data_IF_313724645743
#
_entry.id   IF_313724645743
#
_cell.length_a   1.000
_cell.length_b   1.000
_cell.length_c   1.000
_cell.angle_alpha   90.00
_cell.angle_beta   90.00
_cell.angle_gamma   90.00
#
_symmetry.space_group_name_H-M   'P 1'
#
loop_
_entity.id
_entity.type
_entity.pdbx_description
1 polymer ?
#
# COMPACT_ATOMS: atom_id res chain seq x y z
N UNK A 1 10.27 16.27 -21.67
CA UNK A 1 10.46 16.36 -20.64
C UNK A 1 9.54 15.80 -19.64
N UNK A 2 8.84 14.14 -19.94
CA UNK A 2 8.28 13.31 -19.68
C UNK A 2 8.42 12.45 -18.68
N UNK A 3 9.26 12.33 -17.38
CA UNK A 3 9.68 11.53 -16.76
C UNK A 3 9.30 12.31 -15.12
N UNK A 4 8.87 13.26 -14.83
CA UNK A 4 9.04 13.89 -12.97
C UNK A 4 7.91 13.44 -12.74
N UNK A 5 6.52 13.58 -13.16
CA UNK A 5 5.39 13.78 -12.54
C UNK A 5 4.55 12.09 -12.26
N UNK A 6 5.62 11.03 -13.11
CA UNK A 6 5.00 10.12 -12.90
C UNK A 6 5.50 9.34 -11.45
N UNK A 7 7.00 9.98 -11.22
CA UNK A 7 7.67 9.33 -10.11
C UNK A 7 7.15 9.49 -8.55
N UNK A 8 6.43 10.85 -8.85
CA UNK A 8 6.02 11.90 -7.47
C UNK A 8 4.67 10.52 -7.17
N UNK A 9 4.12 10.81 -7.82
CA UNK A 9 2.61 10.07 -7.60
C UNK A 9 2.88 8.78 -7.54
N UNK A 10 4.06 8.11 -7.76
CA UNK A 10 4.17 6.74 -7.46
C UNK A 10 5.19 6.60 -6.31
N UNK A 11 5.93 7.47 -5.59
CA UNK A 11 6.50 7.87 -4.87
C UNK A 11 5.52 7.85 -3.53
N UNK A 12 4.26 8.73 -3.56
CA UNK A 12 2.91 9.06 -3.02
C UNK A 12 2.17 7.71 -2.62
N UNK A 13 2.30 6.51 -3.73
CA UNK A 13 1.39 5.70 -3.04
C UNK A 13 2.13 4.69 -2.26
N UNK A 14 3.44 4.66 -2.72
CA UNK A 14 4.42 3.64 -2.13
C UNK A 14 4.28 4.33 -0.96
N UNK A 15 4.76 5.44 -0.23
CA UNK A 15 4.77 5.94 0.88
C UNK A 15 3.62 5.56 1.98
N UNK A 16 2.15 5.55 1.52
CA UNK A 16 1.09 5.35 2.23
C UNK A 16 0.65 3.76 2.12
N UNK A 17 1.43 2.97 1.48
CA UNK A 17 1.28 1.94 1.27
C UNK A 17 1.66 1.05 2.38
N UNK A 18 3.53 1.95 2.13
CA UNK A 18 4.88 1.24 3.01
C UNK A 18 4.43 2.08 4.79
N UNK A 19 3.75 2.94 4.99
CA UNK A 19 3.06 3.45 6.51
C UNK A 19 2.13 2.24 7.31
N UNK A 20 1.48 1.65 5.98
CA UNK A 20 0.89 0.17 6.66
C UNK A 20 1.23 -0.89 6.95
N UNK A 21 2.32 -1.29 5.92
CA UNK A 21 2.50 -2.45 5.75
C UNK A 21 3.70 -2.89 6.99
N UNK A 22 4.80 -1.90 7.20
CA UNK A 22 5.78 -1.84 7.63
C UNK A 22 5.06 -1.78 9.54
N UNK A 23 4.14 -0.50 9.72
CA UNK A 23 2.93 -0.57 11.16
C UNK A 23 2.84 -2.06 10.86
N UNK A 24 1.63 -2.83 10.10
CA UNK A 24 1.68 -4.08 10.58
C UNK A 24 2.32 -5.22 10.76
N UNK A 25 3.70 -5.01 9.89
CA UNK A 25 4.74 -5.98 10.43
C UNK A 25 4.98 -5.49 11.96
N UNK A 26 5.59 -4.58 11.95
CA UNK A 26 5.56 -4.49 13.37
C UNK A 26 4.93 -5.02 14.63
N UNK A 27 3.42 -4.66 14.83
CA UNK A 27 2.69 -5.15 15.60
C UNK A 27 2.74 -6.50 15.83
N UNK A 28 2.94 -7.40 14.43
CA UNK A 28 2.55 -8.67 14.40
C UNK A 28 3.60 -9.60 14.69
N UNK A 29 4.88 -8.84 14.82
CA UNK A 29 6.38 -9.16 14.83
C UNK A 29 6.47 -9.61 16.31
N UNK A 30 6.26 -7.96 16.94
CA UNK A 30 6.17 -7.87 18.91
C UNK A 30 5.48 -8.96 19.37
N UNK A 31 3.98 -9.08 18.25
CA UNK A 31 2.99 -10.20 19.40
C UNK A 31 3.22 -11.38 18.91
N UNK A 32 4.01 -11.44 18.15
CA UNK A 32 4.57 -13.05 17.93
C UNK A 32 6.03 -13.40 18.36
N UNK A 33 7.45 -12.52 18.49
CA UNK A 33 8.39 -12.51 18.72
C UNK A 33 8.54 -11.85 20.05
N UNK A 34 8.18 -11.12 20.55
CA UNK A 34 8.82 -10.39 22.16
C UNK A 34 9.12 -8.80 21.39
N UNK A 35 9.52 -8.83 20.10
CA UNK A 35 10.16 -7.68 19.38
C UNK A 35 10.10 -7.50 17.70
N UNK A 36 10.68 -6.38 17.39
CA UNK A 36 10.75 -6.01 15.98
C UNK A 36 11.76 -6.49 14.83
N UNK A 37 11.07 -7.23 14.14
CA UNK A 37 12.17 -8.21 13.16
C UNK A 37 11.81 -7.28 12.14
N UNK A 38 13.03 -7.52 10.88
CA UNK A 38 12.95 -7.28 10.33
C UNK A 38 12.03 -7.46 9.08
N UNK A 39 11.64 -6.62 8.16
CA UNK A 39 11.08 -6.89 6.78
C UNK A 39 11.54 -6.75 5.55
N UNK A 40 11.56 -7.99 4.68
CA UNK A 40 11.99 -7.84 3.09
C UNK A 40 11.25 -7.28 2.41
N UNK A 41 11.13 -6.70 1.98
CA UNK A 41 10.44 -6.16 0.29
C UNK A 41 10.55 -6.24 -0.85
N UNK A 42 10.01 -6.75 -1.75
CA UNK A 42 10.33 -7.08 -2.84
C UNK A 42 9.59 -6.40 -3.71
N UNK A 43 9.86 -5.48 -4.88
CA UNK A 43 8.79 -4.93 -5.79
C UNK A 43 9.30 -5.72 -7.53
N UNK A 44 8.14 -5.80 -7.59
CA UNK A 44 7.57 -6.63 -9.29
C UNK A 44 8.24 -5.58 -9.77
N UNK A 45 10.12 -5.37 -10.81
CA UNK A 45 10.17 -4.59 -11.84
C UNK A 45 9.36 -4.69 -13.03
N UNK A 46 9.11 -4.01 -13.02
CA UNK A 46 7.98 -3.64 -14.61
C UNK A 46 8.65 -2.20 -15.50
N UNK A 47 9.43 -2.19 -16.63
CA UNK A 47 10.25 -1.66 -17.15
C UNK A 47 9.13 0.30 -16.70
N UNK A 48 10.49 1.01 -16.71
CA UNK A 48 10.36 2.65 -17.15
C UNK A 48 10.65 3.35 -14.77
N UNK A 49 10.71 2.19 -14.17
CA UNK A 49 11.20 2.57 -13.13
C UNK A 49 12.77 3.19 -12.37
N UNK A 50 12.74 3.67 -12.19
CA UNK A 50 14.07 4.01 -11.72
C UNK A 50 13.92 4.16 -10.08
N UNK A 51 14.48 2.68 -9.45
CA UNK A 51 15.01 1.87 -8.44
C UNK A 51 15.41 3.04 -7.19
N UNK A 52 16.71 3.03 -7.71
CA UNK A 52 17.16 3.99 -7.04
C UNK A 52 16.94 5.77 -6.26
N UNK A 53 16.29 5.95 -6.88
CA UNK A 53 15.14 7.19 -6.13
C UNK A 53 14.04 6.73 -4.96
N UNK A 54 13.70 5.73 -5.24
CA UNK A 54 12.54 5.13 -4.37
C UNK A 54 13.43 5.19 -2.75
N UNK A 55 15.00 4.44 -2.77
CA UNK A 55 15.39 4.65 -1.26
C UNK A 55 15.40 5.64 -1.01
N UNK A 56 16.25 7.23 -2.15
CA UNK A 56 16.57 8.16 -1.83
C UNK A 56 15.39 8.98 -0.95
N UNK A 57 14.05 8.78 -1.71
CA UNK A 57 13.04 9.29 -0.92
C UNK A 57 12.53 9.20 0.28
N UNK A 58 12.76 7.63 0.69
CA UNK A 58 12.50 6.87 1.67
C UNK A 58 13.65 7.39 2.80
N UNK A 59 14.71 7.47 2.51
CA UNK A 59 15.67 8.32 3.46
C UNK A 59 15.25 9.53 3.69
N UNK A 60 14.53 10.34 2.55
CA UNK A 60 14.20 12.09 3.09
C UNK A 60 12.72 12.04 4.09
N UNK A 61 11.83 10.83 3.93
CA UNK A 61 11.23 10.64 4.60
C UNK A 61 11.55 10.50 6.41
N UNK A 62 12.27 9.25 6.31
CA UNK A 62 13.19 8.91 7.65
C UNK A 62 13.41 10.39 8.12
N UNK A 63 14.42 11.20 7.50
CA UNK A 63 14.56 12.10 8.25
C UNK A 63 13.78 13.28 8.39
N UNK A 64 12.71 13.46 7.77
CA UNK A 64 11.88 14.18 8.15
C UNK A 64 10.95 13.78 9.58
N UNK A 65 10.55 12.97 9.07
CA UNK A 65 9.92 11.92 10.77
C UNK A 65 10.62 12.22 11.88
N UNK A 66 12.13 11.84 11.97
CA UNK A 66 12.93 12.10 12.90
C UNK A 66 13.15 13.61 13.30
N UNK A 67 12.85 14.61 12.23
CA UNK A 67 12.72 16.29 12.72
C UNK A 67 11.28 16.51 12.54
N UNK A 68 10.24 15.86 12.88
CA UNK A 68 8.92 16.31 12.90
C UNK A 68 8.14 16.81 11.98
N UNK A 69 8.79 16.84 10.46
CA UNK A 69 8.47 17.75 9.44
C UNK A 69 7.50 17.04 8.57
N UNK A 70 7.19 15.89 8.49
CA UNK A 70 6.31 15.00 7.91
C UNK A 70 5.01 15.74 7.33
N UNK A 71 5.54 15.88 6.21
CA UNK A 71 3.62 16.07 5.61
C UNK A 71 3.40 14.99 5.24
N UNK A 72 1.55 15.45 5.88
CA UNK A 72 0.65 14.51 6.02
C UNK A 72 1.43 13.39 7.12
N UNK A 73 1.02 13.82 8.41
CA UNK A 73 1.70 13.35 9.55
C UNK A 73 0.72 12.32 10.39
N UNK A 74 0.18 12.00 9.83
CA UNK A 74 -1.18 10.98 10.15
C UNK A 74 -0.55 9.82 10.67
N UNK A 75 0.39 9.10 9.58
CA UNK A 75 0.96 8.02 9.96
C UNK A 75 2.67 8.05 9.48
N UNK A 76 3.63 7.41 10.03
CA UNK A 76 4.79 7.34 9.17
C UNK A 76 5.15 6.25 9.40
N UNK A 77 6.23 5.72 7.98
CA UNK A 77 7.11 4.30 8.16
C UNK A 77 7.77 3.92 9.58
N UNK A 78 7.05 2.66 9.78
CA UNK A 78 7.56 1.73 11.21
C UNK A 78 9.21 1.33 11.00
N UNK A 79 10.31 2.28 11.18
CA UNK A 79 11.56 2.31 10.62
C UNK A 79 12.36 1.16 11.40
N UNK A 80 11.77 1.08 12.39
CA UNK A 80 11.97 0.13 13.48
C UNK A 80 11.71 -1.36 12.72
N UNK A 81 11.10 -1.98 11.57
CA UNK A 81 11.21 -3.01 10.36
C UNK A 81 11.56 -2.75 9.20
N UNK A 82 11.93 -1.70 8.97
CA UNK A 82 12.33 -1.44 7.70
C UNK A 82 14.01 -1.46 7.00
N UNK A 83 14.62 -1.95 6.62
CA UNK A 83 16.07 -2.37 6.07
C UNK A 83 16.10 -2.28 4.60
N UNK A 84 16.53 -0.83 4.50
CA UNK A 84 17.02 -0.51 3.00
C UNK A 84 17.68 -1.25 2.31
N UNK A 85 18.92 -2.37 2.76
CA UNK A 85 19.17 -3.53 1.87
C UNK A 85 18.63 -4.42 2.10
N UNK A 86 17.29 -4.70 2.69
CA UNK A 86 16.68 -5.52 2.20
C UNK A 86 15.44 -5.23 1.67
N UNK A 87 15.51 -4.47 0.33
CA UNK A 87 14.34 -4.02 -0.52
C UNK A 87 15.58 -4.30 -1.59
N UNK A 88 14.63 -5.11 -2.52
CA UNK A 88 14.72 -5.76 -3.73
C UNK A 88 14.06 -5.49 -5.01
N UNK A 89 14.20 -5.69 -6.12
CA UNK A 89 13.80 -5.51 -6.76
C UNK A 89 14.17 -6.89 -8.54
N UNK A 90 12.59 -7.39 -8.45
CA UNK A 90 12.86 -8.58 -9.60
C UNK A 90 11.72 -8.69 -10.07
N UNK A 91 12.57 -9.24 -11.67
CA UNK A 91 11.29 -9.44 -12.44
C UNK A 91 9.93 -10.02 -11.96
N UNK A 92 8.63 -9.50 -12.74
CA UNK A 92 7.43 -9.95 -12.13
C UNK A 92 7.12 -11.53 -12.21
N UNK A 93 7.69 -11.90 -12.88
CA UNK A 93 7.21 -13.92 -12.96
C UNK A 93 8.59 -14.65 -12.08
N UNK A 94 9.38 -14.00 -11.63
CA UNK A 94 10.92 -14.50 -11.10
C UNK A 94 10.62 -15.37 -9.99
N UNK A 95 9.45 -14.77 -8.95
CA UNK A 95 8.93 -15.32 -7.06
C UNK A 95 7.09 -15.56 -7.48
N UNK A 96 6.65 -16.11 -7.00
CA UNK A 96 5.58 -16.57 -6.54
C UNK A 96 4.56 -15.78 -6.14
N UNK A 97 5.29 -15.37 -4.81
CA UNK A 97 4.84 -14.35 -4.13
C UNK A 97 4.38 -12.81 -4.68
N UNK A 98 5.17 -12.54 -6.13
CA UNK A 98 4.65 -11.56 -6.74
C UNK A 98 3.31 -11.78 -8.09
N UNK A 99 3.44 -12.98 -8.20
CA UNK A 99 1.92 -13.22 -9.00
C UNK A 99 1.17 -13.29 -7.54
N UNK A 100 1.09 -13.68 -6.57
CA UNK A 100 -0.15 -13.76 -5.55
C UNK A 100 -0.17 -11.97 -5.39
N UNK A 101 0.81 -11.31 -5.51
CA UNK A 101 0.47 -9.55 -5.06
C UNK A 101 0.19 -8.86 -6.75
N UNK A 102 -0.21 -9.55 -7.48
CA UNK A 102 -0.28 -9.26 -8.74
C UNK A 102 -2.07 -9.65 -8.60
N UNK A 103 -2.27 -10.81 -8.10
CA UNK A 103 -3.63 -11.43 -7.91
C UNK A 103 -4.91 -10.33 -7.12
N UNK A 104 -4.32 -9.81 -6.29
CA UNK A 104 -4.52 -9.24 -5.10
C UNK A 104 -5.07 -8.37 -5.52
N UNK A 105 -3.79 -7.43 -6.18
CA UNK A 105 -4.08 -5.98 -6.64
C UNK A 105 -5.04 -5.76 -7.83
N UNK A 106 -5.24 -7.27 -8.84
CA UNK A 106 -5.98 -7.22 -10.00
C UNK A 106 -7.77 -7.65 -9.60
N UNK A 107 -7.52 -8.01 -8.34
CA UNK A 107 -9.06 -8.31 -7.49
C UNK A 107 -9.39 -6.54 -6.85
N UNK A 108 -8.70 -5.70 -6.70
CA UNK A 108 -9.15 -4.73 -5.42
C UNK A 108 -9.33 -3.60 -7.07
N UNK A 109 -8.86 -3.55 -8.65
CA UNK A 109 -8.48 -2.93 -9.10
C UNK A 109 -10.12 -3.57 -10.21
N UNK A 110 -10.18 -4.84 -10.14
CA UNK A 110 -11.63 -5.18 -10.75
C UNK A 110 -12.74 -5.03 -9.64
N UNK A 111 -12.38 -4.62 -9.01
CA UNK A 111 -13.93 -4.31 -7.79
C UNK A 111 -14.10 -2.45 -8.11
N UNK A 112 -12.83 -2.02 -7.74
CA UNK A 112 -13.29 -0.60 -8.57
C UNK A 112 -13.59 -0.34 -9.53
N UNK A 113 -13.40 -0.78 -10.83
CA UNK A 113 -13.47 -0.13 -12.30
C UNK A 113 -14.63 -0.81 -12.31
N UNK A 114 -15.95 -0.18 -12.01
CA UNK A 114 -16.91 -0.68 -12.26
C UNK A 114 -17.79 -0.26 -13.78
N UNK A 115 -16.55 0.43 -14.45
CA UNK A 115 -17.20 0.57 -15.67
C UNK A 115 -16.46 -0.20 -16.53
N UNK A 116 -15.68 -0.89 -16.30
CA UNK A 116 -14.74 -2.01 -16.94
C UNK A 116 -15.54 -3.57 -17.20
N UNK A 117 -15.68 -4.06 -18.25
CA UNK A 117 -16.53 -5.47 -18.76
C UNK A 117 -15.80 -6.33 -18.15
N UNK A 118 -15.26 -6.33 -17.06
CA UNK A 118 -14.53 -7.44 -16.44
C UNK A 118 -14.84 -7.17 -14.81
N UNK A 119 -15.74 -5.97 -14.11
CA UNK A 119 -16.33 -5.48 -13.48
C UNK A 119 -16.75 -6.49 -11.96
N UNK A 120 -15.84 -7.38 -11.24
CA UNK A 120 -16.58 -7.78 -10.90
C UNK A 120 -15.88 -7.91 -9.00
N UNK A 121 -16.46 -7.17 -7.86
CA UNK A 121 -16.22 -7.15 -6.49
C UNK A 121 -16.13 -8.48 -5.03
N UNK A 122 -16.82 -9.78 -6.22
CA UNK A 122 -15.99 -11.18 -5.43
C UNK A 122 -15.10 -11.41 -5.30
N UNK A 123 -14.01 -11.54 -6.08
CA UNK A 123 -12.77 -11.79 -5.54
C UNK A 123 -11.98 -10.54 -4.78
N UNK A 124 -12.18 -9.58 -4.78
CA UNK A 124 -11.78 -8.41 -3.20
C UNK A 124 -12.62 -8.68 -2.31
N UNK A 125 -13.92 -9.20 -2.36
CA UNK A 125 -14.32 -9.05 -1.07
C UNK A 125 -14.06 -11.13 -0.17
N UNK A 126 -13.11 -11.08 -1.33
CA UNK A 126 -12.91 -13.27 -0.48
C UNK A 126 -11.87 -12.79 0.06
N UNK A 127 -10.82 -11.66 -0.02
CA UNK A 127 -9.90 -10.92 0.66
C UNK A 127 -9.78 -10.78 1.93
N UNK A 128 -11.50 -10.23 2.44
CA UNK A 128 -11.41 -9.79 4.06
C UNK A 128 -11.03 -10.41 4.81
N UNK A 129 -10.73 -12.28 5.11
CA UNK A 129 -10.27 -12.61 6.18
C UNK A 129 -8.50 -12.25 6.60
N UNK A 130 -7.89 -11.96 5.57
CA UNK A 130 -6.60 -11.81 5.13
C UNK A 130 -6.40 -10.12 5.14
N UNK A 131 -6.85 -9.72 5.10
CA UNK A 131 -6.91 -7.80 5.18
C UNK A 131 -6.65 -7.43 6.34
N UNK A 132 -5.15 -6.87 6.31
CA UNK A 132 -5.11 -5.72 7.83
C UNK A 132 -5.48 -5.12 8.51
N UNK A 133 -5.83 -5.17 9.73
CA UNK A 133 -6.52 -4.51 10.70
C UNK A 133 -6.21 -3.56 11.46
N UNK A 134 -6.70 -2.04 11.67
CA UNK A 134 -6.57 -1.17 12.72
C UNK A 134 -7.74 -1.18 13.86
N UNK A 135 -7.79 -1.20 15.18
CA UNK A 135 -8.94 -1.35 15.78
C UNK A 135 -9.66 -1.84 15.46
N UNK A 136 -9.44 -3.27 14.73
CA UNK A 136 -10.32 -4.10 14.48
C UNK A 136 -11.27 -3.78 12.85
N UNK A 137 -11.24 -2.44 12.50
CA UNK A 137 -11.53 -1.78 10.97
C UNK A 137 -10.21 -1.73 9.49
N UNK A 138 -10.70 -2.24 8.75
CA UNK A 138 -9.94 -2.33 7.17
C UNK A 138 -9.88 -1.47 6.98
N UNK A 139 -11.01 -0.28 6.52
CA UNK A 139 -10.85 0.83 5.69
C UNK A 139 -9.57 1.69 6.86
N UNK A 140 -8.79 2.55 5.95
CA UNK A 140 -8.07 3.31 5.71
C UNK A 140 -6.59 2.49 6.31
N UNK A 141 -6.68 1.17 6.50
CA UNK A 141 -5.66 0.74 7.05
C UNK A 141 -5.36 -0.95 5.96
N UNK A 142 -5.89 -1.77 6.36
CA UNK A 142 -6.06 -2.99 5.33
C UNK A 142 -6.14 -2.46 3.82
N UNK A 143 -7.47 -1.53 3.55
CA UNK A 143 -7.67 -0.87 2.39
C UNK A 143 -7.90 0.59 2.22
N UNK A 144 -6.87 1.01 1.40
CA UNK A 144 -6.68 2.95 1.61
C UNK A 144 -7.31 3.85 0.17
N UNK A 145 -8.55 4.30 0.49
CA UNK A 145 -9.31 4.85 -0.63
C UNK A 145 -8.46 6.65 -0.39
N UNK A 146 -8.27 6.67 -1.53
CA UNK A 146 -7.67 8.20 -1.81
C UNK A 146 -8.71 8.88 -3.11
N UNK A 147 -8.75 10.40 -2.76
CA UNK A 147 -8.39 11.43 -1.96
C UNK A 147 -9.17 11.24 -0.67
N UNK A 148 -8.36 11.54 0.44
CA UNK A 148 -8.92 11.49 1.59
C UNK A 148 -9.81 12.99 2.01
N UNK A 149 -10.81 13.29 2.61
CA UNK A 149 -12.57 12.26 2.54
C UNK A 149 -12.92 12.00 1.45
N UNK A 150 -13.50 10.70 2.01
CA UNK A 150 -14.09 10.30 0.53
C UNK A 150 -14.89 10.54 0.04
N UNK A 151 -15.72 11.32 0.16
CA UNK A 151 -16.61 11.76 -0.45
C UNK A 151 -16.04 12.68 -1.71
N UNK A 152 -14.72 12.90 -1.34
CA UNK A 152 -14.23 13.84 -2.46
C UNK A 152 -13.75 13.13 -3.68
N UNK A 153 -13.94 11.79 -3.42
CA UNK A 153 -13.46 10.98 -5.00
C UNK A 153 -14.88 10.70 -5.97
N UNK A 154 -15.63 11.24 -5.40
CA UNK A 154 -17.26 11.07 -6.24
C UNK A 154 -17.15 9.73 -7.06
N UNK A 155 -17.17 8.63 -6.64
CA UNK A 155 -17.63 7.50 -6.70
C UNK A 155 -18.83 7.50 -6.91
N UNK A 156 -19.21 6.36 -7.94
CA UNK A 156 -20.90 5.59 -8.10
C UNK A 156 -21.11 4.69 -6.93
N UNK A 157 -22.27 3.85 -6.84
CA UNK A 157 -22.74 3.10 -5.80
C UNK A 157 -22.21 2.22 -6.38
N UNK A 158 -22.19 1.77 -7.25
CA UNK A 158 -21.46 0.26 -7.40
C UNK A 158 -19.83 0.37 -7.49
N UNK A 159 -19.41 1.08 -7.83
CA UNK A 159 -17.62 1.82 -6.70
C UNK A 159 -17.68 1.59 -5.70
N UNK A 160 -18.54 2.21 -4.68
CA UNK A 160 -18.39 2.39 -3.49
C UNK A 160 -18.79 1.22 -2.87
N UNK A 161 -19.05 0.03 -3.38
CA UNK A 161 -19.91 -1.57 -2.87
C UNK A 161 -18.49 -2.18 -1.97
N UNK A 162 -17.01 -1.90 -2.88
CA UNK A 162 -16.06 -2.71 -2.28
C UNK A 162 -15.61 -2.07 -0.57
N UNK A 163 -15.69 -0.86 -0.73
CA UNK A 163 -15.20 0.13 0.11
C UNK A 163 -16.28 0.26 1.13
N UNK A 164 -17.42 -0.07 1.20
CA UNK A 164 -18.44 0.02 2.04
C UNK A 164 -18.49 -1.08 2.84
N UNK A 165 -17.86 -2.41 1.97
CA UNK A 165 -17.64 -3.77 2.43
C UNK A 165 -16.77 -3.22 3.60
N UNK A 166 -15.34 -2.93 2.94
CA UNK A 166 -14.28 -2.66 4.24
C UNK A 166 -14.67 -1.71 5.17
N UNK A 167 -15.26 -1.07 5.26
CA UNK A 167 -15.69 0.07 6.28
C UNK A 167 -15.48 1.53 6.11
N UNK A 168 -15.40 1.86 5.04
CA UNK A 168 -15.85 3.32 4.27
C UNK A 168 -17.13 3.73 4.59
N UNK A 169 -17.74 4.95 4.41
CA UNK A 169 -18.80 5.48 5.00
C UNK A 169 -18.68 6.61 4.25
N UNK A 170 -19.83 7.27 3.22
CA UNK A 170 -19.14 8.38 2.05
C UNK A 170 -20.42 9.30 2.44
#
# INVERSE_FOLDING_TARGET
MAGHGKQWYYNYCVRLLMERVTDFCLRDSVKRFGEPRYVKVIFSARGGHSYGQTKAYWEVIKAQAAGGSTFLNKREIAHQVLRFSLVEYVPHYSIAGLQLSDAVASSFYQAADALGPKWAVEPALALEPRMGREAGVIADYGLVLQPSPPWKAKLTDEQKLVFVHYGYRF
#
